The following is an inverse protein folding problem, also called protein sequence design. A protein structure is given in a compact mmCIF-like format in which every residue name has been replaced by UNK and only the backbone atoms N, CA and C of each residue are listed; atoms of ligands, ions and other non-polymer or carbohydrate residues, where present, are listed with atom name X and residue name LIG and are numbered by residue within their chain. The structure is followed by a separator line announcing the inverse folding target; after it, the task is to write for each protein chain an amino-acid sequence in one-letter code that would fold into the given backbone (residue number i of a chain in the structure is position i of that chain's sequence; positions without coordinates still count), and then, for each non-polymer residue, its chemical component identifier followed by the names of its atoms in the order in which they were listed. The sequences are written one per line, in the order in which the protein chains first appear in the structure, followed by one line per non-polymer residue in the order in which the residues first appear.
data_IF_727572007933
#
_entry.id   IF_727572007933
#
_cell.length_a   1.000
_cell.length_b   1.000
_cell.length_c   1.000
_cell.angle_alpha   90.00
_cell.angle_beta   90.00
_cell.angle_gamma   90.00
#
_symmetry.space_group_name_H-M   'P 1'
#
loop_
_entity.id
_entity.type
_entity.pdbx_description
1 polymer ?
#
# COMPACT_ATOMS: atom_id res chain seq x y z
N UNK A 1 -9.47 24.44 17.77
CA UNK A 1 -8.70 25.31 16.96
C UNK A 1 -8.57 24.04 16.00
N UNK A 2 -8.90 24.58 14.33
CA UNK A 2 -8.72 24.06 13.39
C UNK A 2 -8.15 24.64 11.89
N UNK A 3 -6.91 23.90 11.95
CA UNK A 3 -5.62 24.05 10.95
C UNK A 3 -5.78 23.93 9.77
N UNK A 4 -5.36 24.24 8.74
CA UNK A 4 -5.30 23.43 7.35
C UNK A 4 -5.10 21.84 7.50
N UNK A 5 -4.43 21.39 7.80
CA UNK A 5 -4.49 20.14 7.87
C UNK A 5 -6.02 19.37 8.73
N UNK A 6 -6.05 20.08 9.71
CA UNK A 6 -7.82 19.51 10.63
C UNK A 6 -8.43 19.19 9.40
N UNK A 7 -8.99 20.42 8.28
CA UNK A 7 -10.38 20.61 7.21
C UNK A 7 -9.71 19.40 6.38
N UNK A 8 -8.59 19.19 6.00
CA UNK A 8 -7.93 18.31 5.19
C UNK A 8 -8.17 16.91 5.29
N UNK A 9 -7.62 16.51 6.70
CA UNK A 9 -8.14 15.26 7.16
C UNK A 9 -9.67 14.84 7.79
N UNK A 10 -10.26 16.04 7.84
CA UNK A 10 -11.59 15.57 8.28
C UNK A 10 -12.12 15.77 7.25
N UNK A 11 -12.48 15.82 6.12
CA UNK A 11 -12.58 15.92 4.23
C UNK A 11 -12.66 14.39 4.05
N UNK A 12 -11.42 13.94 4.24
CA UNK A 12 -11.28 12.66 3.95
C UNK A 12 -11.77 11.47 5.01
N UNK A 13 -11.52 11.62 6.60
CA UNK A 13 -12.10 10.92 7.40
C UNK A 13 -13.87 10.69 7.40
N UNK A 14 -14.63 11.51 6.93
CA UNK A 14 -15.82 11.57 6.57
C UNK A 14 -16.67 10.79 5.64
N UNK A 15 -15.52 11.17 4.70
CA UNK A 15 -15.69 10.07 3.47
C UNK A 15 -15.33 8.80 3.77
N UNK A 16 -14.23 8.40 4.86
CA UNK A 16 -13.77 6.99 4.77
C UNK A 16 -15.31 6.33 5.53
N UNK A 17 -15.64 7.20 6.32
CA UNK A 17 -16.61 6.64 7.57
C UNK A 17 -17.76 6.68 6.90
N UNK A 18 -18.09 7.34 5.84
CA UNK A 18 -19.31 6.97 5.32
C UNK A 18 -19.69 5.99 4.39
N UNK A 19 -18.22 6.19 3.23
CA UNK A 19 -18.59 4.77 2.34
C UNK A 19 -18.13 3.73 2.58
N UNK A 20 -18.18 3.05 3.95
CA UNK A 20 -17.51 1.77 4.32
C UNK A 20 -18.50 1.84 5.71
N UNK A 21 -19.13 2.63 5.93
CA UNK A 21 -20.07 2.73 7.08
C UNK A 21 -19.91 1.96 8.26
N UNK A 22 -18.76 2.81 8.98
CA UNK A 22 -17.73 2.28 10.06
C UNK A 22 -18.07 2.63 11.07
N UNK A 23 -18.09 1.43 12.20
CA UNK A 23 -18.68 1.41 13.76
C UNK A 23 -17.56 1.70 14.49
N UNK A 24 -16.07 1.35 14.41
CA UNK A 24 -14.84 1.32 14.51
C UNK A 24 -13.49 1.05 13.25
N UNK A 25 -12.61 1.57 14.31
CA UNK A 25 -11.25 1.96 13.46
C UNK A 25 -9.95 1.52 13.97
N UNK A 26 -9.04 0.75 13.81
CA UNK A 26 -7.94 0.44 13.73
C UNK A 26 -7.01 1.68 13.56
N UNK A 27 -5.88 2.30 14.64
CA UNK A 27 -4.53 3.17 14.08
C UNK A 27 -3.34 2.59 14.64
N UNK A 28 -2.89 2.47 13.04
CA UNK A 28 -0.98 2.35 13.21
C UNK A 28 -0.36 3.35 13.83
N UNK A 29 0.55 3.16 14.90
CA UNK A 29 1.51 4.04 15.57
C UNK A 29 2.65 3.64 15.44
N UNK A 30 3.40 4.00 15.27
CA UNK A 30 5.13 4.18 16.00
C UNK A 30 5.35 4.98 16.80
N UNK A 31 4.55 6.00 16.99
CA UNK A 31 5.38 7.06 17.95
C UNK A 31 6.47 8.28 17.33
N UNK A 32 6.70 7.65 16.07
CA UNK A 32 7.20 8.88 15.39
C UNK A 32 6.44 9.62 15.08
N UNK A 33 6.95 11.11 14.40
CA UNK A 33 6.27 12.38 13.85
C UNK A 33 4.66 11.93 13.44
N UNK A 34 5.01 11.58 12.11
CA UNK A 34 3.57 11.26 11.14
C UNK A 34 2.45 10.89 11.95
N UNK A 35 2.98 9.92 12.96
CA UNK A 35 2.13 8.54 13.70
C UNK A 35 1.17 9.41 14.74
N UNK A 36 2.43 10.72 15.51
CA UNK A 36 1.44 11.08 16.73
C UNK A 36 0.42 12.66 15.53
N UNK A 37 0.85 13.56 14.70
CA UNK A 37 -0.03 13.83 14.21
C UNK A 37 -1.21 13.15 14.06
N UNK A 38 -1.41 11.86 12.87
CA UNK A 38 -1.94 11.47 12.50
C UNK A 38 -3.21 10.85 13.97
N UNK A 39 -2.62 10.81 15.00
CA UNK A 39 -3.05 10.23 16.42
C UNK A 39 -3.88 11.76 16.78
N UNK A 40 -3.26 12.65 16.76
CA UNK A 40 -3.64 13.96 17.10
C UNK A 40 -5.24 14.16 16.41
N UNK A 41 -4.96 14.27 14.78
CA UNK A 41 -6.28 14.49 13.97
C UNK A 41 -7.34 13.43 13.88
N UNK A 42 -7.02 12.54 14.50
CA UNK A 42 -8.46 11.45 14.73
C UNK A 42 -9.19 11.83 15.70
N UNK A 43 -8.25 12.02 17.28
CA UNK A 43 -8.95 12.42 18.20
C UNK A 43 -9.57 13.79 18.21
N UNK A 44 -8.88 14.69 17.97
CA UNK A 44 -10.02 16.39 17.28
C UNK A 44 -10.96 16.19 16.56
N UNK A 45 -10.70 15.32 15.52
CA UNK A 45 -11.79 15.25 14.89
C UNK A 45 -12.97 13.95 14.66
N UNK A 46 -12.58 12.69 16.19
CA UNK A 46 -13.72 12.56 16.86
C UNK A 46 -14.35 13.72 17.51
N UNK A 47 -13.86 14.52 18.74
CA UNK A 47 -14.04 15.49 19.56
C UNK A 47 -14.98 16.36 18.51
N UNK A 48 -14.82 16.43 17.77
CA UNK A 48 -15.53 17.73 16.97
C UNK A 48 -16.64 16.95 15.95
N UNK A 49 -17.06 15.90 15.65
CA UNK A 49 -18.03 15.57 14.75
C UNK A 49 -18.84 14.61 15.66
N UNK A 50 -18.64 14.27 17.13
CA UNK A 50 -19.08 13.88 18.21
C UNK A 50 -19.52 12.18 17.76
N UNK A 51 -18.46 11.97 17.00
CA UNK A 51 -18.55 10.90 15.96
C UNK A 51 -19.12 9.63 16.82
N UNK A 52 -19.66 8.62 17.06
CA UNK A 52 -19.62 7.17 18.03
C UNK A 52 -18.68 6.15 17.20
N UNK A 53 -17.96 6.55 16.75
CA UNK A 53 -16.70 5.32 16.08
C UNK A 53 -15.64 5.17 17.18
N UNK A 54 -15.45 3.78 17.58
CA UNK A 54 -14.57 3.53 18.36
C UNK A 54 -13.27 3.29 17.77
N UNK A 55 -12.20 4.01 18.40
CA UNK A 55 -10.78 4.11 18.63
C UNK A 55 -10.06 3.38 18.65
N UNK A 56 -9.38 2.08 18.31
CA UNK A 56 -8.17 1.36 18.61
C UNK A 56 -7.02 1.93 18.44
N UNK A 57 -5.83 1.61 18.96
CA UNK A 57 -4.69 1.96 18.61
C UNK A 57 -3.52 0.38 18.78
N UNK A 58 -2.67 0.80 17.93
CA UNK A 58 -2.47 -0.73 17.75
C UNK A 58 -0.80 -0.01 17.68
N UNK A 59 0.28 -0.53 18.27
CA UNK A 59 1.84 0.17 18.32
C UNK A 59 2.53 -1.96 18.32
N UNK A 60 3.22 -1.91 17.34
CA UNK A 60 3.79 -3.12 17.27
C UNK A 60 5.68 -2.55 17.33
N UNK A 61 5.97 -3.35 18.66
CA UNK A 61 7.61 -3.37 18.78
C UNK A 61 8.19 -4.49 18.48
N UNK A 62 9.02 -4.24 17.75
CA UNK A 62 10.05 -4.78 16.52
C UNK A 62 11.63 -5.39 17.84
N UNK A 63 11.13 -4.87 18.79
CA UNK A 63 12.61 -5.59 19.27
C UNK A 63 13.77 -5.09 18.87
N UNK A 64 14.26 -3.77 17.93
CA UNK A 64 15.13 -3.65 17.47
C UNK A 64 16.44 -2.54 18.67
N UNK A 65 15.35 -2.13 19.42
CA UNK A 65 16.75 -1.27 20.45
C UNK A 65 15.98 -1.90 21.73
N UNK A 66 16.98 -1.79 22.71
CA UNK A 66 16.75 -1.76 24.34
C UNK A 66 16.29 -0.76 24.94
N UNK A 67 15.71 0.80 24.27
CA UNK A 67 14.81 1.36 24.96
C UNK A 67 13.33 0.92 24.49
N UNK A 68 12.75 -0.02 23.35
CA UNK A 68 11.70 -0.17 23.29
C UNK A 68 10.50 0.15 24.19
N UNK A 69 10.94 -0.20 25.54
CA UNK A 69 9.97 -0.51 26.72
C UNK A 69 9.86 1.48 26.98
N UNK A 70 10.52 2.23 27.02
CA UNK A 70 10.02 3.47 27.13
C UNK A 70 8.92 4.16 26.59
N UNK A 71 9.95 3.39 24.85
CA UNK A 71 8.49 4.67 23.74
C UNK A 71 7.29 3.75 24.07
N UNK A 72 7.29 2.43 24.41
CA UNK A 72 6.06 1.91 24.78
C UNK A 72 5.49 2.54 25.89
N UNK A 73 5.68 2.89 27.01
CA UNK A 73 5.30 3.25 28.31
C UNK A 73 4.63 5.19 27.76
N UNK A 74 5.58 5.76 27.23
CA UNK A 74 5.56 6.73 26.42
C UNK A 74 3.98 6.92 25.88
N UNK A 75 4.07 6.11 24.65
CA UNK A 75 2.28 6.05 23.66
C UNK A 75 1.77 5.60 25.18
N UNK A 76 1.41 4.74 25.54
CA UNK A 76 0.69 4.27 26.75
C UNK A 76 -0.06 5.06 27.62
N UNK A 77 0.55 6.19 28.32
CA UNK A 77 0.45 7.51 29.08
C UNK A 77 -0.26 8.55 27.89
N UNK A 78 -0.13 8.33 26.35
CA UNK A 78 -0.31 9.91 26.11
C UNK A 78 -1.64 9.11 25.18
N UNK A 79 -1.96 8.04 25.09
CA UNK A 79 -3.19 7.26 24.85
C UNK A 79 -4.48 7.15 25.87
N UNK A 80 -3.97 6.93 26.86
CA UNK A 80 -4.54 7.36 28.12
C UNK A 80 -5.09 8.47 28.90
N UNK A 81 -4.86 9.57 28.05
CA UNK A 81 -5.18 10.87 28.42
C UNK A 81 -6.21 11.55 27.23
N UNK A 82 -6.33 10.36 26.13
CA UNK A 82 -8.00 10.42 25.50
C UNK A 82 -8.76 9.35 25.74
N UNK A 83 -8.78 8.84 26.73
CA UNK A 83 -9.42 7.24 27.27
C UNK A 83 -9.79 6.55 26.37
N UNK A 84 -8.72 6.14 25.58
CA UNK A 84 -8.82 4.97 24.49
C UNK A 84 -7.49 3.88 24.66
N UNK A 85 -7.87 3.17 24.19
CA UNK A 85 -6.78 1.81 24.51
C UNK A 85 -5.94 1.67 23.31
N UNK A 86 -4.63 1.23 23.73
CA UNK A 86 -3.81 0.86 23.07
C UNK A 86 -3.30 -0.75 23.09
N UNK A 87 -3.37 -1.59 22.01
CA UNK A 87 -2.84 -2.78 22.13
C UNK A 87 -1.45 -2.87 21.32
N UNK A 88 -0.54 -3.73 22.50
CA UNK A 88 1.29 -3.66 22.36
C UNK A 88 1.49 -4.27 21.81
N UNK A 89 1.88 -5.18 20.68
CA UNK A 89 2.51 -6.62 20.20
C UNK A 89 4.04 -6.49 19.98
N UNK A 90 4.89 -7.25 20.72
CA UNK A 90 5.87 -7.13 20.88
C UNK A 90 7.04 -8.71 20.23
N UNK A 91 7.68 -8.02 19.32
CA UNK A 91 7.90 -9.23 18.59
C UNK A 91 9.25 -9.75 18.81
N UNK A 92 9.21 -10.87 19.52
CA UNK A 92 10.53 -11.67 20.34
C UNK A 92 11.60 -11.99 18.97
N UNK A 93 11.32 -12.48 18.14
CA UNK A 93 12.50 -12.80 17.10
C UNK A 93 13.21 -11.82 16.22
N UNK A 94 14.19 -11.95 16.07
CA UNK A 94 14.94 -11.32 15.41
C UNK A 94 14.62 -10.54 14.29
N UNK A 95 14.08 -9.65 13.65
CA UNK A 95 13.60 -9.12 12.30
C UNK A 95 14.68 -8.40 11.30
N UNK A 96 15.54 -9.25 10.61
CA UNK A 96 16.51 -8.56 10.34
C UNK A 96 16.48 -7.54 9.09
N UNK A 97 15.51 -7.97 8.46
CA UNK A 97 15.22 -7.11 7.26
C UNK A 97 13.94 -6.14 7.28
N UNK A 98 14.06 -4.99 6.69
CA UNK A 98 12.73 -3.77 7.41
C UNK A 98 11.71 -4.64 6.00
N UNK A 99 11.70 -5.11 5.04
CA UNK A 99 11.10 -5.76 4.72
C UNK A 99 9.79 -6.76 5.23
N UNK A 100 10.47 -8.01 5.71
CA UNK A 100 10.16 -8.85 6.96
C UNK A 100 9.67 -8.07 7.94
N UNK A 101 9.77 -7.26 8.36
CA UNK A 101 9.47 -6.35 9.80
C UNK A 101 8.14 -5.98 9.13
N UNK A 102 7.95 -5.05 7.99
CA UNK A 102 7.22 -4.63 7.48
C UNK A 102 5.76 -5.63 7.16
N UNK A 103 6.68 -7.27 6.75
CA UNK A 103 5.31 -7.96 6.61
C UNK A 103 4.77 -8.76 7.71
N UNK A 104 5.50 -9.03 8.54
CA UNK A 104 5.11 -9.60 10.06
C UNK A 104 4.15 -8.02 11.06
N UNK A 105 4.19 -6.69 10.55
CA UNK A 105 3.61 -5.67 11.17
C UNK A 105 2.57 -5.87 10.52
N UNK A 106 2.15 -5.81 9.06
CA UNK A 106 0.91 -5.97 8.17
C UNK A 106 -0.02 -7.50 8.76
N UNK A 107 0.73 -8.71 8.89
CA UNK A 107 -0.30 -9.61 9.27
C UNK A 107 -0.45 -9.24 10.60
N UNK A 108 0.27 -8.95 11.50
CA UNK A 108 -0.37 -8.83 12.99
C UNK A 108 -1.42 -7.96 13.24
N UNK A 109 -1.15 -6.68 12.56
CA UNK A 109 -2.57 -5.62 12.66
C UNK A 109 -3.62 -6.33 11.62
N UNK A 110 -3.53 -7.13 10.72
CA UNK A 110 -4.68 -7.58 9.68
C UNK A 110 -4.92 -8.60 10.66
N UNK A 111 -4.72 -9.94 11.51
CA UNK A 111 -4.88 -10.80 12.90
C UNK A 111 -5.87 -9.81 13.74
N UNK A 112 -5.43 -8.83 14.44
CA UNK A 112 -6.12 -8.00 15.05
C UNK A 112 -7.29 -7.25 14.67
N UNK A 113 -7.19 -6.80 13.21
CA UNK A 113 -8.51 -6.71 12.68
C UNK A 113 -9.14 -7.06 13.13
N UNK A 114 -9.12 -8.70 12.30
CA UNK A 114 -9.85 -9.66 12.25
C UNK A 114 -10.58 -10.19 13.47
N UNK A 115 -9.77 -10.38 14.31
CA UNK A 115 -10.43 -10.69 15.86
C UNK A 115 -11.04 -9.60 16.36
N UNK A 116 -11.08 -8.59 16.36
CA UNK A 116 -11.99 -7.24 17.08
C UNK A 116 -13.47 -6.59 15.72
N UNK A 117 -13.25 -7.82 14.92
CA UNK A 117 -14.01 -7.08 13.75
C UNK A 117 -13.91 -6.22 13.23
N UNK A 118 -12.70 -5.03 13.34
CA UNK A 118 -12.59 -3.89 12.73
C UNK A 118 -12.67 -3.66 10.93
N UNK A 119 -13.28 -3.04 9.95
CA UNK A 119 -13.27 -3.51 8.54
C UNK A 119 -11.85 -2.35 8.24
N UNK A 120 -11.93 -1.30 9.30
CA UNK A 120 -10.88 -0.35 8.55
C UNK A 120 -9.37 0.23 9.69
N UNK A 121 -8.05 -0.04 8.65
CA UNK A 121 -6.80 0.08 9.73
C UNK A 121 -6.22 1.35 8.86
N UNK A 122 -5.68 2.22 9.57
CA UNK A 122 -5.60 4.14 9.38
C UNK A 122 -3.80 3.60 9.74
N UNK A 123 -3.02 4.32 8.96
CA UNK A 123 -1.87 4.45 9.25
C UNK A 123 -1.29 6.29 8.75
N UNK A 124 -0.08 6.51 9.34
CA UNK A 124 0.21 8.00 9.07
C UNK A 124 1.03 8.11 7.99
N UNK A 125 0.90 6.98 6.80
CA UNK A 125 1.94 7.11 5.81
C UNK A 125 1.63 8.27 5.09
N UNK A 126 2.71 9.24 4.33
CA UNK A 126 2.64 10.80 3.74
C UNK A 126 3.44 10.70 2.56
N UNK A 127 3.00 11.88 2.32
CA UNK A 127 3.67 12.21 0.87
C UNK A 127 5.20 11.88 0.10
N UNK A 128 5.99 12.49 1.10
CA UNK A 128 7.60 11.62 1.19
C UNK A 128 7.58 10.46 1.36
N UNK A 129 6.86 9.53 2.21
CA UNK A 129 6.71 8.20 1.98
C UNK A 129 6.17 7.68 0.93
N UNK A 130 5.37 8.18 0.21
CA UNK A 130 5.25 7.55 -1.50
C UNK A 130 5.99 8.06 -2.42
N UNK A 131 6.30 8.96 -2.49
CA UNK A 131 7.62 9.65 -3.14
C UNK A 131 9.35 8.26 -2.90
N UNK A 132 9.73 8.22 -1.55
CA UNK A 132 10.58 7.02 -1.08
C UNK A 132 10.37 5.95 -1.69
N UNK A 133 9.22 5.88 -1.25
CA UNK A 133 8.83 3.97 -2.22
C UNK A 133 8.93 3.93 -3.45
N UNK A 134 8.26 4.88 -4.27
CA UNK A 134 8.44 5.11 -5.62
C UNK A 134 9.97 5.05 -6.08
N UNK A 135 10.69 6.06 -5.65
CA UNK A 135 12.12 6.00 -6.04
C UNK A 135 12.82 4.75 -5.37
N UNK A 136 12.68 3.93 -4.58
CA UNK A 136 13.40 2.46 -4.35
C UNK A 136 12.73 1.79 -5.22
N UNK A 137 11.72 1.71 -5.39
CA UNK A 137 11.10 0.49 -6.27
C UNK A 137 11.78 0.91 -7.72
N UNK A 138 11.50 1.92 -8.09
CA UNK A 138 12.15 2.75 -9.48
C UNK A 138 13.82 1.99 -9.75
N UNK A 139 14.35 2.22 -8.73
CA UNK A 139 15.88 2.03 -8.85
C UNK A 139 16.22 0.44 -8.86
N UNK A 140 14.99 -0.11 -8.30
CA UNK A 140 15.14 -1.84 -8.18
C UNK A 140 14.71 -2.46 -9.61
N UNK A 141 13.83 -1.82 -10.69
CA UNK A 141 13.21 -1.43 -11.80
C UNK A 141 12.12 -2.32 -11.07
N UNK A 142 10.66 -2.06 -11.46
CA UNK A 142 9.50 -2.08 -10.96
C UNK A 142 8.25 -1.51 -12.56
N UNK A 143 7.02 -2.31 -12.06
CA UNK A 143 6.04 -2.36 -12.95
C UNK A 143 5.16 -0.99 -12.56
N UNK A 144 4.68 -0.30 -13.24
CA UNK A 144 3.79 0.70 -13.18
C UNK A 144 3.17 0.16 -12.07
N UNK A 145 2.44 -0.71 -11.49
CA UNK A 145 1.90 -1.62 -9.99
C UNK A 145 2.83 -1.42 -8.74
N UNK A 146 4.11 -1.57 -9.01
CA UNK A 146 5.25 -1.21 -7.73
C UNK A 146 5.01 0.29 -8.04
N UNK A 147 5.67 0.71 -9.04
CA UNK A 147 5.88 2.45 -8.97
C UNK A 147 4.72 3.03 -7.96
N UNK A 148 3.48 2.75 -8.66
CA UNK A 148 2.09 3.10 -7.66
C UNK A 148 1.52 2.49 -6.46
N UNK A 149 2.24 1.58 -6.14
CA UNK A 149 1.86 0.80 -5.00
C UNK A 149 1.45 1.46 -3.63
N UNK A 150 1.70 2.28 -3.28
CA UNK A 150 1.59 3.42 -1.96
C UNK A 150 0.56 4.44 -2.19
N UNK A 151 -0.95 3.65 -2.44
CA UNK A 151 -2.47 4.78 -2.53
C UNK A 151 -3.05 4.63 -1.19
N UNK A 152 -3.59 5.65 -1.29
CA UNK A 152 -4.60 6.05 -0.45
C UNK A 152 -5.47 5.09 0.38
N UNK A 153 -5.86 3.97 -0.70
CA UNK A 153 -7.01 3.00 -0.07
C UNK A 153 -6.76 1.93 -0.78
N UNK A 154 -6.52 0.66 0.24
CA UNK A 154 -5.59 -0.65 -0.57
C UNK A 154 -6.42 -1.88 0.68
N UNK A 155 -7.22 -2.72 -0.35
CA UNK A 155 -7.70 -3.89 0.49
C UNK A 155 -6.99 -4.65 0.73
N UNK A 156 -6.96 -5.16 1.68
CA UNK A 156 -6.03 -6.13 2.12
C UNK A 156 -6.56 -7.32 2.14
N UNK A 157 -7.51 -8.12 2.42
CA UNK A 157 -8.43 -8.63 2.06
C UNK A 157 -9.98 -8.20 1.66
N UNK A 158 -11.04 -9.14 1.96
CA UNK A 158 -12.75 -9.05 1.37
C UNK A 158 -13.12 -8.37 3.11
N UNK A 159 -12.54 -8.46 3.85
CA UNK A 159 -13.23 -7.42 5.02
C UNK A 159 -12.28 -6.27 5.40
N UNK A 160 -11.10 -6.20 5.34
CA UNK A 160 -10.44 -4.98 6.15
C UNK A 160 -9.90 -4.04 4.67
N UNK A 161 -9.91 -2.88 4.93
CA UNK A 161 -9.53 -1.60 4.32
C UNK A 161 -8.19 -1.04 4.62
N UNK A 162 -7.17 -0.61 4.32
CA UNK A 162 -5.73 0.29 4.66
C UNK A 162 -6.27 1.95 4.40
N UNK A 163 -6.29 2.51 5.10
CA UNK A 163 -6.48 3.70 4.55
C UNK A 163 -5.27 4.48 5.13
N UNK A 164 -4.49 5.52 4.16
CA UNK A 164 -3.48 7.07 4.32
C UNK A 164 -3.79 8.28 4.56
N UNK A 165 -4.75 8.48 5.32
CA UNK A 165 -5.25 10.08 4.86
C UNK A 165 -4.41 11.13 4.83
N UNK A 166 -3.01 10.38 5.56
CA UNK A 166 -2.00 11.88 4.98
C UNK A 166 -1.28 11.69 4.02
N UNK A 167 -1.66 10.85 3.27
CA UNK A 167 -0.61 10.29 1.73
C UNK A 167 -0.14 11.96 0.66
N UNK A 168 -1.15 12.74 1.42
CA UNK A 168 -1.17 13.92 0.21
C UNK A 168 -0.12 14.85 1.12
N UNK A 169 0.07 14.57 2.27
CA UNK A 169 0.45 15.56 2.92
C UNK A 169 1.82 15.75 3.14
N UNK A 170 2.24 16.76 3.34
CA UNK A 170 3.91 17.70 3.44
C UNK A 170 5.05 16.82 4.68
N UNK A 171 6.11 16.64 4.78
CA UNK A 171 6.61 16.23 5.90
C UNK A 171 6.75 17.88 6.89
N UNK A 172 6.91 18.64 6.30
CA UNK A 172 6.68 20.67 6.98
C UNK A 172 5.70 20.65 7.22
N UNK A 173 4.51 20.03 6.21
CA UNK A 173 3.11 20.59 7.21
C UNK A 173 2.82 20.01 8.43
N UNK A 174 3.48 18.44 8.43
CA UNK A 174 3.34 17.43 10.11
C UNK A 174 3.81 18.06 10.78
N UNK A 175 5.59 18.87 10.58
CA UNK A 175 6.49 19.49 11.67
C UNK A 175 5.81 20.71 12.37
N UNK A 176 5.46 21.41 11.47
CA UNK A 176 4.80 22.65 11.97
C UNK A 176 3.66 21.98 12.33
N UNK A 177 2.62 21.12 12.22
CA UNK A 177 1.26 20.68 13.18
C UNK A 177 1.98 20.30 14.41
N UNK A 178 2.63 19.43 14.22
CA UNK A 178 3.53 18.96 15.72
C UNK A 178 4.16 19.60 16.91
N UNK A 179 4.79 20.77 16.07
CA UNK A 179 5.24 21.92 17.14
C UNK A 179 4.30 22.68 16.99
N UNK A 180 2.98 22.82 16.62
CA UNK A 180 1.83 23.92 17.16
C UNK A 180 1.19 23.32 18.15
N UNK A 181 1.15 22.18 18.44
CA UNK A 181 0.42 21.47 19.55
C UNK A 181 1.32 20.20 20.53
N UNK A 182 2.45 20.72 20.40
CA UNK A 182 3.61 20.32 20.96
C UNK A 182 3.85 18.67 21.14
N UNK A 183 3.54 18.36 20.20
CA UNK A 183 3.18 16.75 20.02
C UNK A 183 4.38 16.05 20.44
N UNK A 184 4.06 14.84 21.41
CA UNK A 184 5.14 13.92 22.10
C UNK A 184 5.73 13.44 21.14
N UNK A 185 6.67 13.53 20.16
CA UNK A 185 7.22 12.42 19.16
C UNK A 185 8.50 11.86 19.82
N UNK A 186 8.37 10.59 19.99
CA UNK A 186 9.96 9.84 19.90
C UNK A 186 10.77 9.62 19.09
N UNK A 187 11.64 10.53 19.06
CA UNK A 187 12.97 10.54 18.21
C UNK A 187 13.24 9.40 17.74
N UNK A 188 13.55 8.86 16.51
CA UNK A 188 14.18 7.15 16.41
C UNK A 188 15.39 7.72 15.88
N UNK A 189 16.57 7.11 16.31
CA UNK A 189 18.25 7.46 16.16
C UNK A 189 18.21 6.88 14.53
N UNK A 190 17.86 5.57 14.68
CA UNK A 190 17.83 5.11 13.18
C UNK A 190 17.81 6.02 12.10
N UNK A 191 17.29 6.99 11.80
CA UNK A 191 16.61 7.94 10.97
C UNK A 191 17.84 8.80 10.54
N UNK A 192 18.93 8.30 11.83
CA UNK A 192 20.32 9.25 11.30
C UNK A 192 21.34 8.62 10.26
N UNK A 193 20.74 6.97 10.17
CA UNK A 193 21.47 5.98 9.42
C UNK A 193 21.58 5.84 8.00
N UNK A 194 22.75 6.24 7.36
CA UNK A 194 23.02 6.98 5.94
C UNK A 194 22.51 5.40 5.11
N UNK A 195 23.06 4.04 6.18
CA UNK A 195 23.10 2.98 4.88
C UNK A 195 21.74 2.09 5.02
N UNK A 196 21.13 2.93 5.53
CA UNK A 196 19.51 2.50 5.22
C UNK A 196 18.72 3.53 4.39
N UNK A 197 19.18 2.61 2.74
CA UNK A 197 18.61 3.34 1.75
C UNK A 197 17.84 4.26 1.86
N UNK A 198 16.29 4.28 2.11
CA UNK A 198 15.29 5.26 2.73
C UNK A 198 15.88 6.49 3.40
N UNK A 199 16.64 6.56 4.27
CA UNK A 199 17.41 7.81 4.88
C UNK A 199 18.33 8.62 3.80
N UNK A 200 18.78 8.08 3.11
CA UNK A 200 19.94 8.28 2.38
C UNK A 200 18.84 8.48 1.05
N UNK A 201 18.04 8.47 0.33
CA UNK A 201 17.28 8.94 -0.37
C UNK A 201 16.22 9.85 0.07
N UNK A 202 15.99 10.51 1.39
CA UNK A 202 15.28 11.25 2.08
C UNK A 202 16.59 12.57 2.28
N UNK A 203 17.75 12.22 2.52
CA UNK A 203 18.57 12.93 3.23
C UNK A 203 19.86 13.53 2.10
N UNK A 204 19.87 12.56 1.25
CA UNK A 204 20.97 12.82 0.08
C UNK A 204 20.44 13.16 -1.14
N UNK A 205 19.89 12.32 -1.85
CA UNK A 205 19.05 12.38 -3.30
C UNK A 205 17.76 13.60 -3.60
N UNK A 206 16.91 13.15 -2.61
CA UNK A 206 15.66 14.04 -2.82
C UNK A 206 16.30 15.82 -3.16
N UNK A 207 17.19 16.26 -1.49
CA UNK A 207 17.89 17.77 -1.75
C UNK A 207 19.09 18.06 -2.83
N UNK A 208 19.31 16.98 -2.90
CA UNK A 208 20.21 16.75 -5.14
C UNK A 208 19.45 17.41 -5.67
N UNK A 209 18.31 16.36 -5.65
CA UNK A 209 17.43 16.67 -7.21
C UNK A 209 16.66 18.36 -7.14
N UNK A 210 16.38 18.68 -5.74
CA UNK A 210 15.81 19.75 -5.90
C UNK A 210 16.56 21.34 -5.84
N UNK A 211 18.27 20.93 -5.49
CA UNK A 211 19.47 21.68 -5.61
C UNK A 211 19.74 22.45 -6.72
N UNK A 212 20.18 21.11 -7.75
CA UNK A 212 20.67 20.92 -8.80
C UNK A 212 19.52 20.49 -10.32
N UNK A 213 18.72 20.25 -10.19
CA UNK A 213 17.68 20.11 -11.21
C UNK A 213 16.38 20.74 -10.95
N UNK A 214 15.71 20.78 -10.21
CA UNK A 214 14.17 21.14 -10.29
C UNK A 214 13.70 21.59 -8.94
N UNK A 215 13.35 22.40 -8.92
CA UNK A 215 12.79 23.55 -7.01
C UNK A 215 11.63 22.13 -7.20
N UNK A 216 11.17 21.72 -6.05
CA UNK A 216 10.11 20.97 -5.69
C UNK A 216 10.20 19.87 -6.61
N UNK A 217 11.05 18.86 -6.79
CA UNK A 217 10.81 17.70 -7.47
C UNK A 217 9.90 16.90 -6.79
N UNK A 218 9.68 16.88 -5.47
CA UNK A 218 8.73 15.86 -4.43
C UNK A 218 7.02 16.05 -5.58
N UNK A 219 7.06 17.86 -5.62
CA UNK A 219 5.44 17.26 -5.67
C UNK A 219 5.41 17.01 -7.04
N UNK A 220 6.06 17.37 -8.82
CA UNK A 220 5.94 16.76 -9.77
C UNK A 220 6.20 15.43 -9.73
N UNK A 221 6.84 14.53 -8.98
CA UNK A 221 6.89 13.18 -8.74
C UNK A 221 5.50 12.48 -8.49
N UNK A 222 4.83 13.91 -7.60
CA UNK A 222 3.43 12.88 -6.73
C UNK A 222 2.38 13.12 -7.73
N UNK A 223 2.65 14.20 -8.50
CA UNK A 223 1.02 14.48 -9.93
C UNK A 223 1.52 13.37 -10.73
N UNK A 224 2.87 12.94 -11.39
CA UNK A 224 3.04 12.00 -12.33
C UNK A 224 2.63 10.58 -11.60
N UNK A 225 3.12 10.15 -10.41
CA UNK A 225 2.33 9.28 -9.32
C UNK A 225 0.41 9.14 -9.38
N UNK A 226 0.19 10.37 -9.26
CA UNK A 226 -1.67 10.52 -9.47
C UNK A 226 -1.70 9.84 -10.33
N UNK A 227 -1.48 10.77 -11.75
CA UNK A 227 -1.92 9.97 -13.38
C UNK A 227 -1.48 9.23 -13.34
N UNK A 228 -0.62 8.33 -13.35
CA UNK A 228 -0.11 7.16 -13.46
C UNK A 228 -0.82 5.98 -12.89
N UNK A 229 -1.55 6.30 -11.17
CA UNK A 229 -2.18 5.60 -10.55
C UNK A 229 -3.62 5.48 -11.36
N UNK A 230 -4.34 6.74 -12.18
CA UNK A 230 -5.52 6.84 -12.74
C UNK A 230 -5.55 5.56 -13.56
N UNK A 231 -4.35 5.94 -14.28
CA UNK A 231 -4.26 5.22 -15.59
C UNK A 231 -4.05 3.53 -15.54
N UNK A 232 -3.19 3.34 -14.22
CA UNK A 232 -3.40 2.09 -13.83
C UNK A 232 -4.71 1.43 -13.24
N UNK A 233 -5.16 2.06 -13.18
CA UNK A 233 -6.77 1.36 -12.09
C UNK A 233 -7.43 1.14 -13.60
N UNK A 234 -7.58 2.38 -14.51
CA UNK A 234 -8.40 1.88 -15.60
C UNK A 234 -8.29 0.65 -16.81
N UNK A 235 -7.08 0.58 -16.58
CA UNK A 235 -6.17 -0.99 -17.56
C UNK A 235 -6.55 -1.89 -16.37
N UNK A 236 -6.02 -1.92 -15.50
CA UNK A 236 -6.80 -3.04 -14.33
C UNK A 236 -7.75 -3.67 -14.51
N UNK A 237 -9.19 -2.26 -14.57
CA UNK A 237 -10.91 -2.68 -14.74
C UNK A 237 -11.11 -2.80 -15.66
N UNK A 238 -10.04 -3.03 -16.87
CA UNK A 238 -10.33 -3.71 -18.26
C UNK A 238 -9.89 -4.75 -18.57
N UNK A 239 -8.86 -4.77 -17.85
CA UNK A 239 -8.11 -6.78 -17.58
C UNK A 239 -9.18 -7.38 -16.97
N UNK A 240 -9.60 -6.90 -15.75
CA UNK A 240 -10.25 -7.97 -14.89
C UNK A 240 -11.90 -8.12 -15.38
N UNK A 241 -12.62 -6.81 -16.06
CA UNK A 241 -13.65 -7.09 -17.68
C UNK A 241 -13.15 -8.44 -18.22
N UNK A 242 -12.16 -8.22 -18.82
CA UNK A 242 -11.89 -9.02 -20.01
C UNK A 242 -11.35 -10.49 -19.77
N UNK A 243 -10.90 -10.68 -18.75
CA UNK A 243 -10.88 -11.55 -17.86
C UNK A 243 -12.21 -12.73 -17.33
N UNK A 244 -13.02 -11.82 -16.64
CA UNK A 244 -14.43 -12.29 -16.57
C UNK A 244 -15.23 -12.98 -17.51
N UNK A 245 -15.04 -12.31 -18.92
CA UNK A 245 -15.95 -12.60 -19.47
C UNK A 245 -15.12 -13.92 -20.72
N UNK A 246 -13.66 -13.98 -20.71
CA UNK A 246 -12.93 -14.52 -21.49
C UNK A 246 -12.78 -16.19 -20.65
N UNK A 247 -13.38 -16.43 -19.27
CA UNK A 247 -12.58 -17.62 -18.57
C UNK A 247 -13.97 -18.38 -18.88
N UNK A 248 -13.55 -19.40 -18.65
CA UNK A 248 -14.61 -20.43 -18.81
C UNK A 248 -15.38 -20.72 -17.63
N UNK A 249 -16.28 -21.76 -17.83
CA UNK A 249 -16.93 -21.91 -16.61
C UNK A 249 -16.95 -22.85 -16.08
N UNK A 250 -16.66 -23.99 -16.93
CA UNK A 250 -15.89 -25.51 -16.20
C UNK A 250 -14.47 -25.54 -15.59
N UNK A 251 -13.80 -24.88 -16.21
CA UNK A 251 -12.35 -25.16 -16.66
C UNK A 251 -11.35 -24.30 -16.37
N UNK A 252 -10.16 -24.35 -16.27
CA UNK A 252 -9.23 -23.29 -16.03
C UNK A 252 -8.41 -23.30 -17.27
N UNK A 253 -9.49 -22.63 -17.83
CA UNK A 253 -9.45 -21.99 -19.55
C UNK A 253 -9.78 -20.49 -19.73
N UNK A 254 -9.10 -20.08 -20.61
CA UNK A 254 -9.11 -18.38 -21.12
C UNK A 254 -9.04 -18.84 -22.57
N UNK A 255 -10.09 -17.84 -23.19
CA UNK A 255 -10.49 -17.44 -24.64
C UNK A 255 -9.74 -16.90 -24.67
N UNK A 256 -8.61 -17.09 -25.58
CA UNK A 256 -7.93 -16.09 -25.99
C UNK A 256 -8.04 -15.23 -27.44
N UNK A 257 -9.00 -15.66 -28.51
CA UNK A 257 -9.42 -14.54 -29.41
C UNK A 257 -10.26 -13.75 -28.63
N UNK A 258 -10.52 -13.36 -27.31
CA UNK A 258 -10.64 -12.25 -26.82
C UNK A 258 -10.05 -11.25 -26.37
N UNK A 259 -8.79 -12.01 -26.03
CA UNK A 259 -7.68 -11.40 -25.87
C UNK A 259 -7.05 -10.90 -26.99
N UNK A 260 -7.18 -11.33 -28.08
CA UNK A 260 -6.31 -11.16 -29.39
C UNK A 260 -6.83 -9.57 -29.88
N UNK A 261 -8.14 -9.70 -30.00
CA UNK A 261 -8.20 -8.18 -30.41
C UNK A 261 -8.49 -6.64 -29.19
N UNK A 262 -7.73 -7.09 -28.14
CA UNK A 262 -7.62 -6.19 -27.15
C UNK A 262 -5.82 -5.72 -27.34
N UNK A 263 -5.94 -4.55 -26.96
CA UNK A 263 -4.40 -3.91 -26.76
C UNK A 263 -3.55 -4.81 -26.03
N UNK A 264 -2.13 -4.47 -26.46
CA UNK A 264 -1.10 -5.33 -25.98
C UNK A 264 -1.25 -5.39 -24.69
N UNK A 265 -1.63 -3.68 -23.94
CA UNK A 265 -0.98 -3.68 -22.45
C UNK A 265 -2.83 -4.83 -21.58
N UNK A 266 -3.77 -5.15 -22.51
CA UNK A 266 -4.92 -5.62 -21.72
C UNK A 266 -4.52 -6.79 -21.92
N UNK A 267 -4.25 -7.76 -23.01
CA UNK A 267 -3.79 -8.96 -23.37
C UNK A 267 -2.58 -9.66 -22.05
N UNK A 268 -1.28 -8.48 -21.66
CA UNK A 268 -0.45 -8.92 -21.14
C UNK A 268 -1.16 -8.79 -19.42
N UNK A 269 -1.87 -7.94 -19.39
CA UNK A 269 -2.33 -7.73 -17.81
C UNK A 269 -3.77 -9.03 -17.68
N UNK A 270 -4.45 -9.61 -18.45
CA UNK A 270 -5.43 -10.29 -18.30
C UNK A 270 -4.97 -11.53 -18.23
N UNK A 271 -3.51 -12.01 -19.19
CA UNK A 271 -2.90 -13.28 -18.86
C UNK A 271 -1.86 -13.69 -17.42
N UNK A 272 -1.53 -12.14 -16.82
CA UNK A 272 -0.70 -12.22 -15.61
C UNK A 272 -1.80 -12.44 -14.72
N UNK A 273 -3.58 -11.92 -14.91
CA UNK A 273 -4.45 -11.86 -13.64
C UNK A 273 -4.96 -13.67 -13.61
N UNK A 274 -5.13 -13.88 -15.20
CA UNK A 274 -5.59 -15.71 -15.09
C UNK A 274 -4.12 -16.77 -13.99
N UNK A 275 -3.13 -16.89 -14.59
CA UNK A 275 -2.12 -17.05 -13.85
C UNK A 275 -2.26 -16.84 -12.74
N UNK A 276 -1.95 -15.68 -11.79
CA UNK A 276 -2.20 -15.25 -10.44
C UNK A 276 -3.42 -15.57 -9.91
N UNK A 277 -4.47 -14.97 -10.81
CA UNK A 277 -5.79 -15.53 -9.80
C UNK A 277 -5.73 -17.67 -9.47
N UNK A 278 -5.30 -18.06 -10.58
CA UNK A 278 -5.54 -19.81 -10.26
C UNK A 278 -4.56 -20.42 -9.74
N UNK A 279 -2.90 -20.07 -9.80
CA UNK A 279 -1.86 -20.70 -9.73
C UNK A 279 -1.13 -19.72 -8.47
N UNK A 280 -1.60 -18.63 -7.98
CA UNK A 280 -1.33 -17.71 -7.44
C UNK A 280 0.89 -17.22 -7.90
N UNK A 281 1.16 -17.56 -9.12
CA UNK A 281 2.51 -17.46 -10.12
C UNK A 281 1.89 -16.25 -11.01
N UNK A 282 3.29 -15.16 -10.75
CA UNK A 282 3.41 -14.44 -12.18
C UNK A 282 4.14 -14.83 -13.60
N UNK A 283 3.68 -14.31 -14.13
CA UNK A 283 4.36 -15.15 -15.34
C UNK A 283 5.54 -14.27 -15.61
N UNK A 284 6.99 -14.96 -15.93
CA UNK A 284 8.09 -13.85 -16.46
C UNK A 284 7.47 -13.43 -17.96
N UNK A 285 8.59 -12.83 -18.10
CA UNK A 285 8.30 -11.52 -19.14
C UNK A 285 8.50 -12.22 -20.46
N UNK A 286 9.57 -13.52 -20.54
CA UNK A 286 10.08 -14.27 -21.80
C UNK A 286 8.90 -15.50 -21.73
N UNK A 287 8.09 -15.86 -21.04
CA UNK A 287 6.77 -16.90 -21.41
C UNK A 287 5.62 -15.74 -21.31
N UNK A 288 5.43 -14.77 -20.66
CA UNK A 288 4.36 -13.92 -21.58
C UNK A 288 4.12 -13.37 -22.73
N UNK A 289 5.97 -13.41 -23.02
CA UNK A 289 5.87 -12.41 -24.59
C UNK A 289 5.69 -13.63 -25.63
N UNK A 290 6.09 -15.28 -25.28
CA UNK A 290 5.63 -16.44 -25.79
C UNK A 290 4.05 -16.40 -25.99
N UNK A 291 3.54 -16.52 -24.76
CA UNK A 291 2.37 -16.61 -24.90
C UNK A 291 1.53 -15.52 -26.07
N UNK A 292 1.89 -14.27 -25.69
CA UNK A 292 1.11 -13.37 -26.56
C UNK A 292 1.30 -13.56 -27.90
N UNK A 293 2.67 -13.97 -28.58
CA UNK A 293 2.96 -14.12 -29.87
C UNK A 293 2.55 -14.98 -30.37
N UNK A 294 2.25 -16.47 -29.44
CA UNK A 294 1.15 -17.61 -30.03
C UNK A 294 -0.24 -17.55 -30.20
N UNK A 295 -0.56 -17.11 -28.79
CA UNK A 295 -2.01 -16.19 -29.35
C UNK A 295 -2.56 -15.35 -30.47
N UNK A 296 -1.61 -14.45 -30.40
CA UNK A 296 -1.71 -13.15 -31.97
C UNK A 296 -1.69 -14.13 -32.95
N UNK A 297 -1.10 -15.01 -33.34
CA UNK A 297 -0.53 -16.08 -34.69
C UNK A 297 -1.90 -16.78 -34.91
N UNK A 298 -2.18 -16.80 -36.14
CA UNK A 298 -3.02 -18.05 -36.73
C UNK A 298 -1.85 -19.26 -37.09
N UNK A 299 -2.16 -20.54 -35.72
CA UNK A 299 -1.75 -21.44 -36.10
C UNK A 299 -3.09 -22.39 -36.03
N UNK A 300 -3.13 -23.48 -37.11
CA UNK A 300 -3.38 -25.16 -37.47
C UNK A 300 -3.68 -25.90 -36.72
N UNK A 301 -2.30 -25.72 -35.75
CA UNK A 301 -2.21 -26.81 -34.83
C UNK A 301 -2.11 -26.39 -33.26
N UNK A 302 -2.44 -27.38 -32.62
CA UNK A 302 -2.54 -27.38 -31.07
C UNK A 302 -0.69 -27.06 -30.38
N UNK A 303 -0.35 -25.90 -29.71
CA UNK A 303 0.72 -25.60 -29.21
C UNK A 303 0.48 -26.40 -27.40
N UNK A 304 1.69 -26.58 -26.93
CA UNK A 304 2.04 -27.11 -25.76
C UNK A 304 3.18 -26.77 -25.12
N UNK A 305 2.85 -26.11 -24.36
CA UNK A 305 4.02 -25.13 -23.44
C UNK A 305 4.44 -25.88 -21.95
N UNK A 306 5.87 -25.69 -21.51
CA UNK A 306 5.29 -25.86 -20.14
C UNK A 306 6.26 -25.26 -19.20
N UNK A 307 5.76 -24.66 -18.40
CA UNK A 307 6.03 -23.66 -17.45
C UNK A 307 5.80 -23.36 -15.89
N UNK A 308 6.80 -24.37 -15.14
CA UNK A 308 7.08 -23.99 -13.60
C UNK A 308 6.29 -24.95 -12.87
N UNK A 309 5.90 -26.62 -13.30
CA UNK A 309 5.61 -27.71 -13.68
C UNK A 309 4.28 -27.41 -14.26
N UNK A 310 3.32 -26.35 -14.41
CA UNK A 310 2.09 -26.37 -15.21
C UNK A 310 2.33 -26.69 -17.06
N UNK A 311 1.45 -27.54 -17.69
CA UNK A 311 1.28 -27.74 -19.15
C UNK A 311 0.43 -26.86 -19.48
N UNK A 312 0.74 -25.62 -20.42
CA UNK A 312 -0.29 -24.64 -21.01
C UNK A 312 -0.72 -25.14 -22.43
N UNK A 313 -1.91 -25.65 -22.56
CA UNK A 313 -2.27 -25.98 -24.12
C UNK A 313 -2.90 -25.16 -24.97
N UNK A 314 -2.81 -24.60 -25.98
CA UNK A 314 -3.30 -23.76 -27.09
C UNK A 314 -3.95 -24.32 -28.28
N UNK A 315 -5.22 -24.65 -27.75
CA UNK A 315 -5.78 -25.20 -28.94
C UNK A 315 -7.29 -24.48 -29.08
N UNK A 316 -7.21 -24.79 -30.63
CA UNK A 316 -8.93 -24.07 -31.06
C UNK A 316 -9.09 -22.29 -30.71
N UNK A 317 -9.66 -22.24 -29.14
CA UNK A 317 -9.74 -20.44 -28.89
C UNK A 317 -9.50 -20.46 -27.48
N UNK A 318 -8.89 -21.58 -27.18
CA UNK A 318 -8.54 -21.62 -25.57
C UNK A 318 -7.04 -21.75 -25.18
N UNK A 319 -6.82 -21.13 -24.33
CA UNK A 319 -5.71 -21.40 -23.69
C UNK A 319 -5.98 -22.27 -21.80
N UNK A 320 -5.61 -23.44 -22.51
CA UNK A 320 -5.73 -24.48 -21.21
C UNK A 320 -4.72 -24.84 -20.32
N UNK A 321 -4.70 -24.70 -19.14
CA UNK A 321 -4.21 -25.67 -18.36
C UNK A 321 -4.20 -27.00 -17.51
N UNK A 322 -3.55 -27.79 -17.49
CA UNK A 322 -3.44 -29.46 -17.25
C UNK A 322 -2.39 -29.08 -15.84
#
# INVERSE_FOLDING_TARGET
MNTYLHKHFNIKMNKIIEDQKLQSIIVGISGGQDSMCLLKLIEDFKKKTKSYIKIEYIYIDHQWKNDSKYQIKHLINYIKLYKNTISIYQIQKLVISEIKARELRYKIIINHALNYQNSAIITGHTKTDKIETFLQQLIRGTSIDGATSLIFKRKLNTRITLFRPLLDINRSEINWFCRKFYMPIWSDITNYYYNISRNRLRYEFIPYLNNYFMFNIENNLNDFLNISNIENEYIKQNAIKLYIISRHKKNIALNYKLLKIQHFAIQTRTLQLFFYHNFNKSLNKDMLMKLIFITNKKYNKAQLLQWNHLIIHIEYQWIYIS
#
